data_IF_579596327968
#
_entry.id   IF_579596327968
#
_cell.length_a   1.000
_cell.length_b   1.000
_cell.length_c   1.000
_cell.angle_alpha   90.00
_cell.angle_beta   90.00
_cell.angle_gamma   90.00
#
_symmetry.space_group_name_H-M   'P 1'
#
loop_
_entity.id
_entity.type
_entity.pdbx_description
1 polymer ?
#
# COMPACT_ATOMS: atom_id res chain seq x y z
N UNK A 1 -5.06 -1.23 -15.81
CA UNK A 1 -4.34 -2.52 -14.44
C UNK A 1 -3.71 -2.31 -13.44
N UNK A 2 -4.27 -2.28 -12.26
CA UNK A 2 -3.55 -2.15 -10.98
C UNK A 2 -2.47 -2.97 -10.89
N UNK A 3 -1.39 -2.29 -10.91
CA UNK A 3 -0.25 -3.36 -10.60
C UNK A 3 0.36 -3.44 -9.05
N UNK A 4 -0.34 -4.13 -8.43
CA UNK A 4 0.05 -4.42 -6.89
C UNK A 4 1.90 -4.43 -6.92
N UNK A 5 2.11 -4.05 -5.94
CA UNK A 5 3.65 -3.58 -5.95
C UNK A 5 3.91 -3.69 -4.46
N UNK A 6 4.83 -5.18 -3.71
CA UNK A 6 5.23 -5.69 -2.91
C UNK A 6 6.29 -4.50 -2.08
N UNK A 7 5.81 -4.21 -1.00
CA UNK A 7 6.72 -3.47 -0.29
C UNK A 7 8.59 -4.34 0.04
N UNK A 8 9.38 -3.30 -0.10
CA UNK A 8 10.96 -3.82 0.29
C UNK A 8 11.30 -4.52 1.93
N UNK A 9 10.18 -3.74 2.53
CA UNK A 9 10.09 -3.92 3.85
C UNK A 9 9.72 -5.06 4.27
N UNK A 10 8.80 -6.03 3.82
CA UNK A 10 8.28 -7.40 3.77
C UNK A 10 9.52 -8.42 3.82
N UNK A 11 9.45 -9.24 5.12
CA UNK A 11 10.40 -9.76 5.52
C UNK A 11 9.71 -11.39 4.89
N UNK A 12 10.48 -12.05 5.01
CA UNK A 12 10.19 -13.53 4.28
C UNK A 12 8.69 -14.20 4.88
N UNK A 13 8.23 -13.88 6.47
CA UNK A 13 7.95 -14.49 7.36
C UNK A 13 6.53 -13.88 7.56
N UNK A 14 6.88 -12.14 7.75
CA UNK A 14 6.28 -11.16 8.45
C UNK A 14 6.04 -9.87 7.39
N UNK A 15 5.14 -8.85 8.29
CA UNK A 15 4.44 -7.70 7.51
C UNK A 15 4.84 -7.62 6.19
N UNK A 16 3.74 -8.76 5.43
CA UNK A 16 3.80 -8.65 3.78
C UNK A 16 2.97 -7.83 3.21
N UNK A 17 3.19 -6.34 3.00
CA UNK A 17 2.36 -5.21 2.84
C UNK A 17 2.30 -5.16 1.10
N UNK A 18 1.44 -5.10 0.06
CA UNK A 18 1.33 -4.53 -1.37
C UNK A 18 0.42 -2.92 -1.37
N UNK A 19 0.87 -2.51 -1.85
CA UNK A 19 0.45 -1.28 -2.40
C UNK A 19 0.55 -1.24 -3.74
N UNK A 20 -1.15 -0.62 -4.33
CA UNK A 20 -1.63 -0.19 -5.49
C UNK A 20 -1.59 1.09 -5.80
N UNK A 21 -1.55 1.78 -7.08
CA UNK A 21 -1.49 3.08 -7.02
C UNK A 21 -2.90 2.89 -8.41
N UNK A 22 -3.81 4.08 -7.86
CA UNK A 22 -4.65 4.46 -9.04
C UNK A 22 -4.51 5.68 -9.20
N UNK A 23 -5.65 6.51 -10.05
CA UNK A 23 -5.72 7.54 -10.16
C UNK A 23 -5.56 8.41 -8.92
N UNK A 24 -6.95 8.38 -8.08
CA UNK A 24 -7.68 8.90 -7.25
C UNK A 24 -7.42 8.68 -6.11
N UNK A 25 -6.32 7.24 -6.09
CA UNK A 25 -6.78 6.58 -4.72
C UNK A 25 -5.13 5.85 -4.26
N UNK A 26 -4.74 5.30 -3.44
CA UNK A 26 -3.73 4.37 -3.44
C UNK A 26 -4.83 3.27 -2.40
N UNK A 27 -4.44 1.88 -2.96
CA UNK A 27 -4.67 0.68 -1.70
C UNK A 27 -3.47 -0.16 -1.07
N UNK A 28 -3.68 -0.33 -0.23
CA UNK A 28 -2.95 -1.15 0.83
C UNK A 28 -3.17 -2.30 1.21
N UNK A 29 -2.78 -3.05 0.90
CA UNK A 29 -3.02 -4.40 1.99
C UNK A 29 -1.98 -5.53 2.45
N UNK A 30 -2.36 -6.33 3.14
CA UNK A 30 -1.23 -7.24 3.69
C UNK A 30 -1.13 -8.52 2.32
N UNK A 31 -0.32 -9.11 1.68
CA UNK A 31 -0.16 -9.92 0.78
C UNK A 31 -0.54 -11.08 0.78
N UNK A 32 -0.67 -11.55 2.01
CA UNK A 32 -0.77 -12.99 2.59
C UNK A 32 -2.51 -13.06 3.42
N UNK A 33 -2.80 -11.87 3.31
CA UNK A 33 -4.50 -11.73 3.66
C UNK A 33 -5.13 -10.39 2.57
N UNK A 34 -4.91 -11.08 2.07
CA UNK A 34 -5.73 -10.00 0.48
C UNK A 34 -6.66 -9.21 1.12
N UNK A 35 -7.70 -9.32 2.21
CA UNK A 35 -8.81 -8.91 2.54
C UNK A 35 -8.95 -8.68 4.15
N UNK A 36 -8.72 -7.20 4.27
CA UNK A 36 -9.55 -6.03 3.68
C UNK A 36 -8.50 -5.01 3.32
N UNK A 37 -8.99 -4.17 2.11
CA UNK A 37 -8.21 -3.44 1.30
C UNK A 37 -8.42 -2.37 1.93
N UNK A 38 -7.19 -1.34 2.17
CA UNK A 38 -7.49 -0.25 2.71
C UNK A 38 -7.31 0.57 1.76
N UNK A 39 -7.94 1.47 1.65
CA UNK A 39 -8.26 2.85 0.72
C UNK A 39 -7.76 3.80 1.12
N UNK A 40 -7.05 4.89 0.63
CA UNK A 40 -6.65 6.61 1.00
C UNK A 40 -6.85 7.06 -0.42
N UNK A 41 -7.14 8.35 -0.25
CA UNK A 41 -6.93 9.24 -1.21
C UNK A 41 -5.67 9.48 -1.62
N UNK A 42 -5.53 9.62 -2.80
CA UNK A 42 -4.01 9.95 -3.15
C UNK A 42 -2.90 11.04 -2.53
N UNK A 43 -4.21 12.29 -2.08
CA UNK A 43 -3.17 13.49 -1.71
C UNK A 43 -3.02 12.75 -0.36
N UNK A 44 -3.97 12.08 0.55
CA UNK A 44 -3.71 11.65 1.67
C UNK A 44 -2.17 10.81 2.38
N UNK A 45 -2.51 10.16 1.09
CA UNK A 45 -0.88 9.25 0.73
C UNK A 45 0.08 9.89 0.87
N UNK A 46 0.39 10.50 -0.18
CA UNK A 46 1.75 12.29 -0.23
C UNK A 46 1.68 12.42 0.90
N UNK A 47 0.70 12.97 1.38
CA UNK A 47 0.98 13.94 2.66
C UNK A 47 1.59 12.88 4.04
N UNK A 48 1.17 11.60 3.77
CA UNK A 48 1.60 11.00 4.96
C UNK A 48 2.72 10.90 4.76
N UNK A 49 3.69 9.82 3.42
CA UNK A 49 4.95 10.11 3.25
C UNK A 49 5.63 11.42 3.26
N UNK A 50 5.11 12.90 3.30
CA UNK A 50 6.00 13.74 3.66
C UNK A 50 6.36 14.04 5.12
N UNK A 51 5.42 13.37 6.11
CA UNK A 51 5.38 13.62 6.94
C UNK A 51 6.63 12.93 7.91
N UNK A 52 6.80 11.50 7.03
CA UNK A 52 7.25 10.62 8.11
C UNK A 52 8.11 9.87 7.10
N UNK A 53 8.58 10.83 6.52
CA UNK A 53 10.60 10.32 5.71
C UNK A 53 11.14 10.27 6.59
#
# INVERSE_FOLDING_TARGET
>A
MTLWRKSSRSASSANCVEVAHHADRVAARDSKNPQPVINLPTNSWERFLQQHR
#
